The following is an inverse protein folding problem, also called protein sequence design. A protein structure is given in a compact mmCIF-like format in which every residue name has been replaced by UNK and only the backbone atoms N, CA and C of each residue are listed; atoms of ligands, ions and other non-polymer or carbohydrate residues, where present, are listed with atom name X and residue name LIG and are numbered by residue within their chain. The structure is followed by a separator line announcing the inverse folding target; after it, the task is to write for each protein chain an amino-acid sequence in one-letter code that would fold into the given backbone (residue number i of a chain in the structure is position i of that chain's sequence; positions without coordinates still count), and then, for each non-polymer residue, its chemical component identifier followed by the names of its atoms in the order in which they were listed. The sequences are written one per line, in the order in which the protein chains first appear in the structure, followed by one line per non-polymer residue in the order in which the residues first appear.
data_IF_021925000032
#
_entry.id   IF_021925000032
#
_cell.length_a   1.000
_cell.length_b   1.000
_cell.length_c   1.000
_cell.angle_alpha   90.00
_cell.angle_beta   90.00
_cell.angle_gamma   90.00
#
_symmetry.space_group_name_H-M   'P 1'
#
loop_
_entity.id
_entity.type
_entity.pdbx_description
1 polymer ?
#
# COMPACT_ATOMS: atom_id res chain seq x y z
N UNK A 1 14.29 1.39 -4.98
CA UNK A 1 12.80 0.32 -5.15
C UNK A 1 12.28 1.35 -4.49
N UNK A 2 10.79 2.01 -5.31
CA UNK A 2 9.38 2.16 -5.14
C UNK A 2 8.61 1.76 -4.36
N UNK A 3 7.89 1.46 -3.35
CA UNK A 3 6.75 0.84 -2.28
C UNK A 3 5.43 1.81 -2.54
N UNK A 4 4.27 1.49 -2.94
CA UNK A 4 3.05 1.76 -2.02
C UNK A 4 3.24 1.14 -0.41
N UNK A 5 2.91 2.50 0.64
CA UNK A 5 2.63 1.58 1.78
C UNK A 5 1.12 2.26 2.40
N UNK A 6 0.35 1.48 2.65
CA UNK A 6 -1.40 1.71 2.86
C UNK A 6 -1.50 1.05 4.40
N UNK A 7 -2.08 1.83 4.99
CA UNK A 7 -2.53 1.63 6.16
C UNK A 7 -4.48 1.19 6.02
N UNK A 8 -4.72 -0.11 6.49
CA UNK A 8 -5.42 -1.21 6.13
C UNK A 8 -6.13 -1.48 7.39
N UNK A 9 -7.81 -1.05 7.35
CA UNK A 9 -8.18 -1.49 8.85
C UNK A 9 -8.91 -2.77 8.78
N UNK A 10 -8.80 -3.70 9.93
CA UNK A 10 -10.54 -5.12 9.80
C UNK A 10 -11.65 -4.18 9.37
N UNK A 11 -12.60 -4.46 8.48
CA UNK A 11 -13.63 -4.59 8.38
C UNK A 11 -14.71 -4.41 9.47
N UNK A 12 -14.54 -5.70 10.07
CA UNK A 12 -15.82 -6.09 11.71
C UNK A 12 -14.92 -5.35 12.60
N UNK A 13 -13.88 -5.11 12.85
CA UNK A 13 -13.24 -4.24 13.83
C UNK A 13 -12.03 -2.95 12.98
N UNK A 14 -12.89 -1.72 13.26
CA UNK A 14 -12.05 -0.34 12.58
C UNK A 14 -10.46 -0.50 13.46
N UNK A 15 -10.54 -1.04 14.83
CA UNK A 15 -9.71 -0.53 15.25
C UNK A 15 -8.09 -1.20 15.55
N UNK A 16 -8.66 -2.54 14.59
CA UNK A 16 -7.73 -3.50 13.75
C UNK A 16 -7.25 -2.71 12.97
N UNK A 17 -5.82 -2.02 13.07
CA UNK A 17 -5.37 -1.69 11.67
C UNK A 17 -3.98 -2.09 11.40
N UNK A 18 -3.44 -2.36 9.96
CA UNK A 18 -2.26 -2.64 9.93
C UNK A 18 -1.51 -2.09 9.05
N UNK A 19 0.38 -2.11 8.40
CA UNK A 19 0.50 -1.40 6.98
C UNK A 19 0.77 -1.99 6.83
N UNK A 20 0.34 -2.07 5.32
CA UNK A 20 0.54 -3.18 4.08
C UNK A 20 1.73 -2.73 3.11
N UNK A 21 2.80 -3.10 2.45
CA UNK A 21 3.94 -3.04 1.43
C UNK A 21 4.01 -3.49 0.41
N UNK A 22 3.29 -2.84 -0.49
CA UNK A 22 3.42 -3.09 -1.90
C UNK A 22 4.38 -2.72 -2.70
N UNK A 23 5.85 -3.85 -2.68
CA UNK A 23 6.69 -3.35 -3.80
C UNK A 23 6.66 -3.70 -5.09
N UNK A 24 6.81 -2.14 -5.92
CA UNK A 24 6.88 -2.32 -7.31
C UNK A 24 8.01 -2.98 -8.15
N UNK A 25 8.08 -3.91 -8.66
CA UNK A 25 9.09 -5.15 -9.08
C UNK A 25 9.63 -4.24 -10.55
N UNK A 26 9.52 -2.68 -10.52
CA UNK A 26 10.15 -1.96 -12.40
C UNK A 26 10.98 -1.23 -11.64
N UNK A 27 12.40 -1.08 -11.71
CA UNK A 27 13.53 -0.64 -11.38
C UNK A 27 13.55 0.47 -11.53
N UNK A 28 12.37 1.24 -12.79
CA UNK A 28 12.60 2.91 -12.80
C UNK A 28 11.15 3.35 -12.58
N UNK A 29 10.40 2.64 -11.71
CA UNK A 29 9.24 3.69 -11.22
C UNK A 29 9.10 4.60 -10.45
N UNK A 30 8.86 6.19 -11.33
CA UNK A 30 9.35 7.57 -9.81
C UNK A 30 8.10 7.44 -8.75
N UNK A 31 7.97 8.42 -8.01
CA UNK A 31 7.41 8.76 -7.31
C UNK A 31 6.27 9.32 -7.52
N UNK A 32 5.62 9.81 -8.38
CA UNK A 32 4.57 10.18 -9.20
C UNK A 32 4.13 8.67 -10.59
N UNK A 33 4.70 7.90 -10.79
CA UNK A 33 4.27 7.12 -10.83
C UNK A 33 3.16 5.63 -9.90
N UNK A 34 4.40 6.02 -9.25
CA UNK A 34 3.73 5.00 -8.17
C UNK A 34 2.97 5.86 -7.36
N UNK A 35 2.72 6.73 -7.39
CA UNK A 35 0.96 7.38 -6.79
C UNK A 35 0.06 7.23 -8.26
N UNK A 36 -0.08 7.32 -9.17
CA UNK A 36 -1.37 7.13 -10.13
C UNK A 36 -1.14 5.56 -10.10
N UNK A 37 -0.06 4.68 -10.27
CA UNK A 37 -0.63 3.16 -10.39
C UNK A 37 -0.93 2.38 -8.99
N UNK A 38 -0.30 3.29 -8.06
CA UNK A 38 -0.59 2.16 -6.70
C UNK A 38 -1.80 2.21 -6.15
N UNK A 39 -2.84 3.34 -7.12
CA UNK A 39 -4.11 2.57 -6.40
C UNK A 39 -4.44 0.94 -6.97
N UNK A 40 -4.08 1.17 -8.34
CA UNK A 40 -4.51 -0.20 -8.84
C UNK A 40 -3.69 -1.23 -8.45
N UNK A 41 -2.26 -1.40 -7.97
CA UNK A 41 -1.67 -2.02 -6.98
C UNK A 41 -2.57 -2.42 -5.79
N UNK A 42 -3.06 -1.30 -5.11
CA UNK A 42 -3.89 -1.66 -3.95
C UNK A 42 -5.25 -2.37 -3.83
N UNK A 43 -6.00 -2.10 -5.81
CA UNK A 43 -7.41 -2.93 -6.01
C UNK A 43 -7.19 -4.32 -5.87
N UNK A 44 -6.06 -4.75 -6.80
CA UNK A 44 -5.55 -6.11 -6.83
C UNK A 44 -5.56 -7.10 -5.47
N UNK A 45 -4.65 -6.20 -4.91
CA UNK A 45 -4.43 -6.86 -2.89
C UNK A 45 -5.91 -6.99 -2.17
N UNK A 46 -6.75 -5.91 -2.67
CA UNK A 46 -8.23 -6.28 -2.07
C UNK A 46 -8.96 -7.04 -2.44
N UNK A 47 -8.38 -7.70 -3.62
CA UNK A 47 -9.25 -8.72 -4.19
C UNK A 47 -8.94 -10.15 -3.06
N UNK A 48 -7.67 -10.43 -2.68
CA UNK A 48 -7.34 -11.28 -1.74
C UNK A 48 -6.91 -11.02 -0.57
N UNK A 49 -7.44 -9.86 0.14
CA UNK A 49 -7.82 -9.45 1.70
C UNK A 49 -9.41 -9.02 1.39
N UNK A 50 -9.85 -9.59 1.48
CA UNK A 50 -11.76 -9.04 1.46
C UNK A 50 -12.14 -8.54 2.50
N UNK A 51 -11.75 -8.74 3.92
CA UNK A 51 -12.13 -8.40 5.05
C UNK A 51 -11.20 -7.22 5.53
N UNK A 52 -10.52 -6.70 4.87
CA UNK A 52 -9.56 -5.34 5.25
C UNK A 52 -10.28 -4.27 4.27
N UNK A 53 -10.33 -3.43 4.97
CA UNK A 53 -10.61 -1.97 4.37
C UNK A 53 -8.77 -0.91 3.99
N UNK A 54 -8.93 -0.19 2.94
CA UNK A 54 -7.71 0.53 2.82
C UNK A 54 -8.65 2.05 3.25
N UNK A 55 -7.27 3.15 4.27
CA UNK A 55 -7.74 3.99 4.94
C UNK A 55 -7.08 4.87 4.16
N UNK A 56 -5.78 5.18 4.06
CA UNK A 56 -4.67 5.87 3.30
C UNK A 56 -3.59 4.91 2.93
N UNK A 57 -3.15 5.61 1.76
CA UNK A 57 -1.87 5.06 1.30
C UNK A 57 -0.71 6.10 0.69
N UNK A 58 1.01 6.01 0.59
CA UNK A 58 1.64 6.67 0.75
C UNK A 58 2.68 5.83 -0.60
N UNK A 59 3.23 6.79 -1.36
CA UNK A 59 4.60 5.98 -2.10
C UNK A 59 5.43 6.49 -1.35
N UNK A 60 6.97 5.71 -1.67
CA UNK A 60 7.92 6.56 -1.44
C UNK A 60 9.38 4.95 -1.07
N UNK A 61 10.37 5.36 -0.97
CA UNK A 61 11.57 4.63 -1.41
C UNK A 61 11.35 3.32 -0.27
N UNK A 62 11.07 2.03 -0.49
CA UNK A 62 11.29 0.97 0.49
C UNK A 62 12.77 1.14 1.13
N UNK A 63 11.88 1.31 2.74
CA UNK A 63 12.09 0.81 3.86
C UNK A 63 12.34 2.26 4.77
N UNK A 64 11.94 3.18 3.91
CA UNK A 64 11.95 4.63 4.34
C UNK A 64 10.39 4.58 5.24
N UNK A 65 9.37 3.80 4.90
CA UNK A 65 8.03 3.65 5.65
C UNK A 65 8.38 2.35 6.46
N UNK A 66 9.02 1.57 6.63
CA UNK A 66 9.46 0.45 7.50
C UNK A 66 10.33 1.12 8.99
N UNK A 67 9.51 2.28 9.43
CA UNK A 67 10.28 2.68 11.10
C UNK A 67 9.16 3.66 11.35
N UNK A 68 8.04 3.35 11.61
CA UNK A 68 7.35 4.07 13.01
C UNK A 68 6.80 2.95 13.98
#
# INVERSE_FOLDING_TARGET
MIEVVAMVCFISDPNKCKDVHLSFAAESVTPQQCMMYGQMELAKWTEGNPNWTIRKFSCGRSGRFAKA
#
